data_IF_421667883019
#
_entry.id   IF_421667883019
#
_cell.length_a   1.000
_cell.length_b   1.000
_cell.length_c   1.000
_cell.angle_alpha   90.00
_cell.angle_beta   90.00
_cell.angle_gamma   90.00
#
_symmetry.space_group_name_H-M   'P 1'
#
loop_
_entity.id
_entity.type
_entity.pdbx_description
1 polymer ?
#
# COMPACT_ATOMS: atom_id res chain seq x y z
N UNK A 1 5.35 -12.61 -14.57
CA UNK A 1 6.11 -11.10 -14.20
C UNK A 1 5.24 -11.16 -12.74
N UNK A 2 3.83 -11.09 -12.64
CA UNK A 2 3.09 -11.54 -11.06
C UNK A 2 4.24 -12.62 -10.27
N UNK A 3 4.05 -13.84 -10.93
CA UNK A 3 4.90 -14.56 -9.85
C UNK A 3 6.54 -14.49 -9.46
N UNK A 4 7.33 -13.87 -10.40
CA UNK A 4 8.27 -13.65 -10.06
C UNK A 4 8.70 -12.82 -8.49
N UNK A 5 7.88 -11.76 -9.04
CA UNK A 5 7.72 -10.43 -7.40
C UNK A 5 7.06 -10.72 -6.37
N UNK A 6 6.01 -12.11 -6.49
CA UNK A 6 5.82 -12.51 -5.56
C UNK A 6 6.37 -13.28 -4.81
N UNK A 7 7.29 -14.24 -5.37
CA UNK A 7 8.14 -15.04 -4.68
C UNK A 7 9.15 -14.20 -3.98
N UNK A 8 9.85 -12.93 -4.81
CA UNK A 8 10.90 -12.08 -4.10
C UNK A 8 10.28 -11.26 -2.84
N UNK A 9 8.88 -10.85 -2.90
CA UNK A 9 8.31 -10.78 -1.54
C UNK A 9 8.44 -11.16 -0.74
N UNK A 10 7.53 -12.65 -1.19
CA UNK A 10 7.14 -13.62 0.17
C UNK A 10 9.02 -14.26 0.70
N UNK A 11 9.79 -14.50 0.07
CA UNK A 11 11.42 -14.72 0.33
C UNK A 11 11.62 -13.92 0.95
N UNK A 12 11.38 -12.39 0.69
CA UNK A 12 12.13 -11.15 1.38
C UNK A 12 11.27 -11.22 2.99
N UNK A 13 10.38 -11.12 3.12
CA UNK A 13 9.31 -10.86 4.00
C UNK A 13 8.66 -11.66 4.84
N UNK A 14 9.73 -12.98 4.50
CA UNK A 14 9.11 -14.37 4.76
C UNK A 14 9.35 -14.16 6.73
N UNK A 15 10.31 -13.52 7.31
CA UNK A 15 10.23 -13.90 8.83
C UNK A 15 9.71 -12.79 9.26
N UNK A 16 8.90 -12.24 9.35
CA UNK A 16 7.89 -11.03 8.97
C UNK A 16 6.37 -10.95 8.79
N UNK A 17 6.54 -12.11 7.86
CA UNK A 17 4.54 -12.53 7.44
C UNK A 17 4.82 -14.33 8.01
N UNK A 18 3.29 -14.24 8.74
CA UNK A 18 3.34 -15.91 9.05
C UNK A 18 3.33 -16.93 7.81
N UNK A 19 3.64 -17.95 8.18
CA UNK A 19 3.87 -19.12 7.36
C UNK A 19 2.37 -19.17 6.15
N UNK A 20 1.29 -19.56 6.87
CA UNK A 20 0.40 -19.67 6.24
C UNK A 20 0.05 -18.96 5.05
N UNK A 21 -0.13 -17.49 5.84
CA UNK A 21 -0.11 -16.38 4.97
C UNK A 21 0.64 -16.00 3.37
N UNK A 22 2.07 -16.61 3.66
CA UNK A 22 3.02 -16.82 2.47
C UNK A 22 2.41 -17.64 1.50
N UNK A 23 2.13 -18.91 1.88
CA UNK A 23 1.57 -19.76 1.28
C UNK A 23 0.39 -19.48 0.36
N UNK A 24 -0.73 -18.71 1.05
CA UNK A 24 -2.13 -18.67 0.61
C UNK A 24 -1.81 -17.21 -0.64
N UNK A 25 -0.39 -16.33 -0.44
CA UNK A 25 -0.49 -15.57 -1.21
C UNK A 25 0.13 -16.06 -2.63
N UNK A 26 1.37 -17.70 -2.68
CA UNK A 26 1.97 -17.64 -3.89
C UNK A 26 0.78 -18.24 -4.30
N UNK A 27 0.42 -19.00 -3.71
CA UNK A 27 -0.94 -19.95 -4.46
C UNK A 27 -2.05 -18.92 -4.75
N UNK A 28 -2.38 -18.28 -4.71
CA UNK A 28 -3.34 -17.08 -5.26
C UNK A 28 -3.30 -16.61 -6.48
N UNK A 29 -4.08 -16.41 -7.17
CA UNK A 29 -3.67 -15.80 -8.55
C UNK A 29 -3.75 -14.00 -8.63
N UNK A 30 -3.66 -13.58 -9.34
CA UNK A 30 -3.75 -12.07 -9.61
C UNK A 30 -4.66 -12.05 -10.59
N UNK A 31 -5.95 -11.37 -10.89
CA UNK A 31 -6.94 -11.17 -11.74
C UNK A 31 -6.39 -9.87 -12.40
N UNK A 32 -6.06 -9.96 -13.99
CA UNK A 32 -5.89 -8.88 -14.66
C UNK A 32 -7.24 -8.87 -15.39
N UNK A 33 -7.87 -7.81 -15.16
CA UNK A 33 -9.40 -7.55 -15.67
C UNK A 33 -9.01 -6.26 -16.73
N UNK A 34 -10.06 -6.38 -17.92
CA UNK A 34 -10.59 -5.13 -18.80
C UNK A 34 -11.33 -4.34 -18.05
N UNK A 35 -11.14 -2.79 -18.34
CA UNK A 35 -11.50 -1.75 -17.26
C UNK A 35 -12.93 -2.09 -17.21
N UNK A 36 -13.73 -2.17 -17.64
CA UNK A 36 -15.35 -2.67 -17.65
C UNK A 36 -15.33 -3.64 -16.78
N UNK A 37 -14.80 -5.06 -16.59
CA UNK A 37 -14.87 -5.75 -15.63
C UNK A 37 -14.50 -5.71 -14.37
N UNK A 38 -13.08 -4.69 -14.17
CA UNK A 38 -12.54 -4.47 -13.26
C UNK A 38 -13.62 -3.40 -11.98
N UNK A 39 -14.11 -2.64 -12.85
CA UNK A 39 -14.88 -1.98 -12.01
C UNK A 39 -16.41 -2.33 -11.75
N UNK A 40 -16.89 -3.46 -12.52
CA UNK A 40 -17.62 -4.55 -11.59
C UNK A 40 -17.39 -4.82 -10.85
N UNK A 41 -16.49 -5.38 -10.44
CA UNK A 41 -15.56 -6.26 -9.54
C UNK A 41 -15.17 -5.18 -8.46
N UNK A 42 -15.01 -4.19 -8.72
CA UNK A 42 -14.63 -3.20 -7.38
C UNK A 42 -15.69 -2.82 -7.02
N UNK A 43 -16.78 -2.37 -7.49
CA UNK A 43 -18.41 -1.99 -7.05
C UNK A 43 -18.67 -2.87 -6.43
N UNK A 44 -18.58 -4.26 -7.07
CA UNK A 44 -19.12 -5.57 -5.83
C UNK A 44 -18.66 -6.07 -4.65
N UNK A 45 -17.21 -5.62 -4.85
CA UNK A 45 -16.30 -5.92 -3.68
C UNK A 45 -16.60 -4.67 -2.60
N UNK A 46 -17.59 -3.58 -2.94
CA UNK A 46 -17.85 -2.16 -1.73
C UNK A 46 -16.70 -1.12 -1.55
N UNK A 47 -16.25 -1.55 -3.17
CA UNK A 47 -15.27 -0.16 -3.58
C UNK A 47 -15.91 1.59 -3.52
N UNK A 48 -15.38 2.30 -2.72
CA UNK A 48 -15.57 3.33 -2.93
C UNK A 48 -15.63 4.08 -4.42
N UNK A 49 -16.56 4.68 -4.67
CA UNK A 49 -16.11 5.82 -5.84
C UNK A 49 -15.02 6.70 -5.60
N UNK A 50 -13.83 6.41 -6.45
CA UNK A 50 -12.58 7.24 -6.60
C UNK A 50 -13.15 8.48 -6.76
N UNK A 51 -12.12 9.82 -6.46
CA UNK A 51 -12.43 11.25 -5.97
C UNK A 51 -12.35 12.08 -7.62
N UNK A 52 -13.14 12.87 -7.97
CA UNK A 52 -13.25 13.27 -9.02
C UNK A 52 -11.54 13.42 -9.84
N UNK A 53 -11.51 13.19 -11.14
CA UNK A 53 -10.30 12.94 -11.68
C UNK A 53 -8.79 12.30 -10.91
N UNK A 54 -9.71 10.92 -10.66
CA UNK A 54 -8.63 10.06 -10.26
C UNK A 54 -9.85 8.07 -10.83
N UNK A 55 -8.68 7.63 -10.61
CA UNK A 55 -8.89 6.67 -11.09
C UNK A 55 -8.99 4.76 -10.21
N UNK A 56 -9.35 4.15 -9.40
CA UNK A 56 -9.17 3.41 -9.36
C UNK A 56 -8.33 1.95 -10.18
N UNK A 57 -7.54 1.32 -9.80
CA UNK A 57 -6.46 0.46 -10.81
C UNK A 57 -6.29 -1.03 -10.31
N UNK A 58 -6.45 -1.02 -8.87
CA UNK A 58 -6.18 -2.32 -8.36
C UNK A 58 -7.04 -2.39 -6.74
N UNK A 59 -7.18 -3.51 -6.56
CA UNK A 59 -7.57 -3.19 -5.33
C UNK A 59 -7.55 -5.48 -4.76
N UNK A 60 -7.46 -5.44 -3.22
CA UNK A 60 -7.23 -6.60 -2.71
C UNK A 60 -8.18 -6.65 -1.38
N UNK A 61 -9.01 -7.68 -1.28
CA UNK A 61 -9.33 -7.48 0.24
C UNK A 61 -8.49 -8.64 1.11
N UNK A 62 -7.21 -8.55 1.34
CA UNK A 62 -6.00 -9.27 1.70
C UNK A 62 -6.05 -10.62 1.20
N UNK A 63 -5.94 -11.79 1.80
CA UNK A 63 -5.60 -13.14 1.38
C UNK A 63 -7.44 -13.88 1.46
N UNK A 64 -8.48 -13.31 1.72
CA UNK A 64 -9.84 -13.87 1.17
C UNK A 64 -9.87 -14.03 -0.19
N UNK A 65 -9.22 -13.11 -1.14
CA UNK A 65 -9.87 -13.57 -2.42
C UNK A 65 -8.31 -12.72 -3.46
N UNK A 66 -8.53 -13.40 -4.91
CA UNK A 66 -7.49 -12.94 -5.45
C UNK A 66 -7.37 -11.12 -5.64
N UNK A 67 -5.94 -10.70 -6.15
CA UNK A 67 -6.19 -9.21 -6.25
C UNK A 67 -6.93 -9.01 -7.49
N UNK A 68 -7.31 -7.93 -7.58
CA UNK A 68 -7.53 -7.45 -8.90
C UNK A 68 -6.80 -6.62 -9.31
N UNK A 69 -6.53 -6.06 -10.71
CA UNK A 69 -5.72 -5.14 -11.43
C UNK A 69 -6.15 -4.96 -12.96
N UNK A 70 -6.95 -3.35 -13.41
CA UNK A 70 -6.77 -2.78 -14.65
C UNK A 70 -5.88 -3.09 -15.53
N UNK A 71 -5.57 -3.94 -16.40
CA UNK A 71 -5.38 -3.98 -17.73
C UNK A 71 -5.10 -3.05 -18.36
N UNK A 72 -5.73 -1.79 -17.80
CA UNK A 72 -5.20 -0.28 -18.80
C UNK A 72 -4.37 0.60 -17.97
N UNK A 73 -4.13 0.12 -16.69
CA UNK A 73 -2.97 0.58 -16.05
C UNK A 73 -1.85 0.87 -16.50
N UNK A 74 -1.77 2.13 -16.71
CA UNK A 74 -0.50 2.60 -17.15
C UNK A 74 1.30 1.97 -16.53
N UNK A 75 0.77 1.50 -15.43
CA UNK A 75 1.65 1.24 -14.12
C UNK A 75 1.12 -0.10 -14.00
N UNK A 76 0.30 -1.20 -14.52
CA UNK A 76 0.21 -2.20 -14.57
C UNK A 76 1.19 -3.59 -13.54
N UNK A 77 2.35 -3.47 -14.15
CA UNK A 77 3.33 -4.51 -12.58
C UNK A 77 3.57 -3.66 -11.25
N UNK A 78 3.95 -2.58 -11.60
CA UNK A 78 3.31 -1.55 -10.07
C UNK A 78 2.35 -1.85 -9.33
N UNK A 79 1.48 -1.93 -9.95
CA UNK A 79 -0.25 -2.19 -9.29
C UNK A 79 -0.20 -3.29 -8.96
N UNK A 80 0.18 -4.34 -9.58
CA UNK A 80 0.02 -5.60 -9.08
C UNK A 80 0.75 -6.17 -7.75
N UNK A 81 2.07 -5.89 -7.80
CA UNK A 81 2.87 -5.45 -6.92
C UNK A 81 2.24 -5.16 -5.28
N UNK A 82 1.97 -3.63 -6.03
CA UNK A 82 1.31 -3.28 -4.75
C UNK A 82 -0.24 -3.86 -3.95
N UNK A 83 -0.70 -4.16 -4.57
CA UNK A 83 -1.64 -5.43 -4.40
C UNK A 83 -1.27 -6.64 -3.85
N UNK A 84 -0.27 -7.64 -4.15
CA UNK A 84 0.34 -8.47 -3.31
C UNK A 84 0.84 -8.10 -2.02
N UNK A 85 1.32 -6.91 -2.07
CA UNK A 85 2.09 -6.08 -0.67
C UNK A 85 1.49 -6.13 0.40
N UNK A 86 -0.42 -5.50 -0.25
CA UNK A 86 -1.09 -5.96 0.73
C UNK A 86 -1.54 -6.86 1.23
N UNK A 87 -1.73 -8.19 0.53
CA UNK A 87 -2.18 -8.94 0.53
C UNK A 87 -0.66 -9.77 1.76
N UNK A 88 0.17 -9.50 1.45
CA UNK A 88 1.21 -10.11 2.81
C UNK A 88 1.35 -9.44 4.02
N UNK A 89 0.20 -8.22 4.27
CA UNK A 89 0.26 -6.98 5.46
C UNK A 89 -0.37 -8.03 6.61
N UNK A 90 -0.16 -7.72 7.93
CA UNK A 90 -1.17 -8.07 8.56
C UNK A 90 -2.88 -7.49 8.56
N UNK A 91 -3.67 -8.17 8.69
CA UNK A 91 -5.17 -7.49 8.80
C UNK A 91 -5.31 -6.51 9.32
N UNK A 92 -4.59 -6.10 10.44
CA UNK A 92 -4.79 -5.11 11.46
C UNK A 92 -3.86 -3.86 11.24
N UNK A 93 -2.85 -3.70 10.40
CA UNK A 93 -1.94 -3.10 9.93
C UNK A 93 -2.71 -1.76 9.30
N UNK A 94 -3.65 -2.11 8.77
CA UNK A 94 -4.38 -0.45 8.40
C UNK A 94 -4.85 0.13 9.30
N UNK A 95 -5.75 -0.79 10.46
CA UNK A 95 -6.27 -0.01 11.35
C UNK A 95 -5.16 0.78 12.00
N UNK A 96 -4.01 -0.03 12.79
CA UNK A 96 -3.17 0.23 13.18
C UNK A 96 -2.01 1.28 13.18
N UNK A 97 -1.62 1.34 11.81
CA UNK A 97 -0.79 2.58 11.04
C UNK A 97 -2.08 3.85 10.66
N UNK A 98 -3.03 3.49 9.88
CA UNK A 98 -4.23 4.54 9.74
C UNK A 98 -3.78 4.59 8.04
N UNK A 99 -4.99 4.76 7.83
CA UNK A 99 -4.80 4.44 6.03
C UNK A 99 -4.05 5.11 5.17
N UNK A 100 -3.26 6.24 5.67
CA UNK A 100 -2.26 6.86 4.49
C UNK A 100 -0.90 6.49 4.78
N UNK A 101 -0.65 6.01 5.89
CA UNK A 101 0.40 5.39 6.08
C UNK A 101 0.51 3.92 5.62
N UNK A 102 -0.31 3.25 5.46
CA UNK A 102 -0.58 1.68 5.29
C UNK A 102 -0.26 1.98 3.70
N UNK A 103 -1.27 2.55 3.45
CA UNK A 103 -1.40 3.06 1.71
C UNK A 103 0.70 3.61 1.02
N UNK A 104 0.93 4.27 2.06
CA UNK A 104 2.14 5.19 1.40
C UNK A 104 3.15 3.66 1.60
N UNK A 105 3.05 3.14 3.00
CA UNK A 105 4.37 2.19 3.19
C UNK A 105 4.00 0.78 1.77
N UNK A 106 2.86 0.69 1.58
CA UNK A 106 2.66 -0.07 0.43
C UNK A 106 2.92 0.11 -0.76
N UNK A 107 2.94 1.96 -1.29
CA UNK A 107 3.56 1.85 -2.16
C UNK A 107 5.27 2.25 -2.30
N UNK A 108 5.51 2.35 -1.21
CA UNK A 108 7.35 2.78 -1.08
C UNK A 108 7.78 1.22 -1.33
N UNK A 109 7.29 0.03 -0.50
CA UNK A 109 7.06 -1.54 -0.61
C UNK A 109 7.35 -1.57 -2.37
N UNK A 110 6.05 -1.26 -2.98
CA UNK A 110 6.13 -1.77 -4.45
C UNK A 110 7.05 -1.15 -5.34
N UNK A 111 7.30 -0.02 -5.09
CA UNK A 111 8.63 0.71 -6.25
C UNK A 111 10.00 -0.30 -5.77
N UNK A 112 10.19 -0.54 -4.09
CA UNK A 112 11.34 -1.03 -4.02
C UNK A 112 11.49 -2.49 -5.02
N UNK A 113 10.11 -3.33 -4.87
CA UNK A 113 10.19 -4.38 -5.33
C UNK A 113 10.19 -4.38 -6.77
N UNK A 114 9.88 -3.73 -7.40
CA UNK A 114 10.06 -2.89 -9.09
C UNK A 114 11.24 -2.68 -9.40
N UNK A 115 12.27 -2.81 -8.39
CA UNK A 115 13.55 -2.51 -9.02
C UNK A 115 14.19 -1.02 -9.92
N UNK A 116 12.74 -0.45 -10.00
CA UNK A 116 13.23 1.08 -11.20
C UNK A 116 12.08 1.82 -10.30
N UNK A 117 12.58 3.39 -10.90
CA UNK A 117 11.79 4.34 -10.08
C UNK A 117 10.38 4.25 -11.53
N UNK A 118 9.14 4.20 -11.27
CA UNK A 118 8.05 4.21 -12.49
C UNK A 118 8.01 5.41 -13.19
N UNK A 119 7.76 5.93 -14.25
CA UNK A 119 7.98 6.98 -14.97
C UNK A 119 7.29 8.40 -14.83
N UNK A 120 8.15 9.56 -14.09
CA UNK A 120 7.88 10.27 -13.90
C UNK A 120 7.00 10.81 -14.75
N UNK A 121 6.32 10.58 -15.34
CA UNK A 121 5.35 11.71 -16.98
C UNK A 121 4.29 10.81 -16.80
N UNK A 122 4.57 9.91 -15.87
CA UNK A 122 2.78 8.81 -15.40
C UNK A 122 2.21 9.30 -14.07
N UNK A 123 0.91 9.34 -14.12
CA UNK A 123 0.33 9.35 -13.17
C UNK A 123 0.83 9.09 -11.44
N UNK A 124 1.08 9.72 -11.00
CA UNK A 124 1.67 8.65 -9.31
C UNK A 124 0.54 8.37 -8.69
N UNK A 125 0.43 6.91 -7.93
CA UNK A 125 -0.55 7.05 -7.17
C UNK A 125 0.22 7.52 -5.55
N UNK A 126 -0.37 7.92 -4.84
CA UNK A 126 0.03 8.24 -3.35
C UNK A 126 1.31 8.87 -2.92
N UNK A 127 1.85 9.74 -3.61
CA UNK A 127 2.99 10.57 -3.77
C UNK A 127 3.00 11.36 -2.37
N UNK A 128 2.22 11.54 -1.34
CA UNK A 128 2.14 12.10 -0.16
C UNK A 128 2.48 11.65 0.92
N UNK A 129 1.68 10.26 1.13
CA UNK A 129 1.60 9.29 1.58
C UNK A 129 2.95 8.38 1.35
N UNK A 130 3.44 8.25 0.70
CA UNK A 130 4.40 7.53 0.27
C UNK A 130 5.93 8.77 1.04
N UNK A 131 5.52 9.25 0.32
CA UNK A 131 7.06 10.19 1.03
C UNK A 131 6.72 10.63 2.67
N UNK A 132 5.81 10.51 3.37
CA UNK A 132 5.31 10.57 4.49
C UNK A 132 5.79 8.83 5.15
N UNK A 133 5.79 7.64 4.54
CA UNK A 133 6.01 6.40 4.90
C UNK A 133 7.87 6.54 4.96
N UNK A 134 7.99 7.09 3.76
CA UNK A 134 9.54 7.49 3.65
C UNK A 134 10.17 8.22 5.13
N UNK A 135 9.66 9.13 5.04
CA UNK A 135 10.43 9.81 6.38
C UNK A 135 10.19 9.07 7.87
N UNK A 136 9.49 8.26 7.83
CA UNK A 136 8.79 7.34 8.87
C UNK A 136 9.93 6.48 8.86
N UNK A 137 10.30 5.62 7.61
CA UNK A 137 11.27 4.74 7.89
C UNK A 137 13.17 5.97 8.09
N UNK A 138 13.46 6.73 8.00
CA UNK A 138 14.63 7.43 7.91
C UNK A 138 14.27 7.34 9.39
N UNK A 139 13.28 7.93 10.26
CA UNK A 139 13.05 8.40 11.81
C UNK A 139 13.08 7.02 12.32
N UNK A 140 12.89 6.27 11.80
CA UNK A 140 12.41 4.67 13.02
C UNK A 140 13.81 3.76 12.48
N UNK A 141 13.76 3.62 11.12
CA UNK A 141 14.32 2.48 10.64
C UNK A 141 13.10 1.77 9.92
N UNK A 142 13.72 0.50 8.89
CA UNK A 142 12.85 -0.53 7.94
C UNK A 142 12.52 -1.24 8.54
N UNK A 143 13.05 -1.74 9.79
CA UNK A 143 12.59 -2.65 10.43
C UNK A 143 11.09 -2.72 11.25
N UNK A 144 11.15 -1.24 12.21
CA UNK A 144 10.32 -0.87 13.15
C UNK A 144 8.81 -0.72 11.80
N UNK A 145 8.92 -0.58 10.52
CA UNK A 145 7.90 -0.19 10.03
C UNK A 145 7.49 -1.21 9.13
N UNK A 146 8.38 -2.13 9.13
CA UNK A 146 8.10 -3.49 8.12
C UNK A 146 7.30 -3.97 9.05
N UNK A 147 7.81 -4.10 10.40
CA UNK A 147 7.03 -5.31 11.50
C UNK A 147 5.80 -4.42 11.58
N UNK A 148 5.43 -3.06 11.89
CA UNK A 148 4.17 -2.39 12.09
C UNK A 148 3.33 -3.14 11.01
N UNK A 149 3.78 -2.89 9.75
CA UNK A 149 3.32 -3.80 8.40
C UNK A 149 2.96 -5.02 8.15
N UNK A 150 3.64 -5.44 8.40
CA UNK A 150 3.37 -7.39 8.16
C UNK A 150 3.07 -8.37 9.66
N UNK A 151 3.34 -7.44 10.33
CA UNK A 151 3.30 -8.38 11.66
C UNK A 151 1.80 -7.92 12.59
N UNK A 152 1.98 -6.59 12.15
CA UNK A 152 0.87 -5.63 13.09
C UNK A 152 1.64 -4.90 14.20
N UNK A 153 2.67 -5.28 14.45
CA UNK A 153 3.70 -5.10 15.32
C UNK A 153 4.10 -3.40 15.76
N UNK A 154 3.33 -2.86 16.57
CA UNK A 154 3.33 -0.82 16.48
C UNK A 154 4.67 -0.83 17.27
N UNK A 155 5.01 -1.86 18.60
CA UNK A 155 5.46 -1.15 19.80
C UNK A 155 6.82 -0.38 19.17
N UNK A 156 7.37 -1.34 18.21
CA UNK A 156 8.94 -0.31 18.05
C UNK A 156 9.02 1.36 17.68
N UNK A 157 7.79 1.32 16.41
CA UNK A 157 7.24 2.47 15.68
C UNK A 157 7.32 3.10 16.82
N UNK A 158 6.00 2.91 17.88
CA UNK A 158 5.90 3.88 18.58
C UNK A 158 6.75 4.25 19.65
N UNK A 159 7.85 3.64 20.34
CA UNK A 159 9.27 3.92 20.98
C UNK A 159 9.62 4.72 20.59
N UNK A 160 9.84 4.75 18.68
CA UNK A 160 10.43 5.77 18.03
C UNK A 160 10.10 6.49 18.16
N UNK A 161 8.97 6.63 17.75
CA UNK A 161 7.38 7.99 17.62
C UNK A 161 7.94 9.01 18.92
N UNK A 162 7.47 8.39 19.99
CA UNK A 162 7.66 8.55 21.28
C UNK A 162 9.14 10.25 22.17
N UNK A 163 10.40 9.09 21.43
CA UNK A 163 11.50 9.25 21.91
C UNK A 163 11.82 10.92 20.96
N UNK A 164 11.56 10.50 19.68
CA UNK A 164 11.65 11.53 18.84
C UNK A 164 10.86 13.41 18.37
N UNK A 165 9.57 12.48 19.17
CA UNK A 165 8.45 13.78 18.62
C UNK A 165 7.79 14.49 20.40
N UNK A 166 7.95 13.36 21.23
CA UNK A 166 7.03 13.50 22.67
C UNK A 166 6.18 12.40 22.99
N UNK A 167 5.45 12.11 23.86
CA UNK A 167 4.25 11.05 24.28
C UNK A 167 2.93 11.43 23.33
N UNK A 168 2.02 10.71 23.32
CA UNK A 168 1.10 10.49 22.18
C UNK A 168 1.19 10.65 20.52
N UNK A 169 2.40 10.59 20.30
CA UNK A 169 2.81 11.17 18.65
C UNK A 169 2.80 9.92 17.82
N UNK A 170 2.02 8.56 17.68
CA UNK A 170 1.65 7.89 16.81
C UNK A 170 0.24 7.77 16.24
N UNK A 171 -0.57 8.52 17.57
CA UNK A 171 -1.77 8.76 17.18
C UNK A 171 -1.95 10.00 16.40
N UNK A 172 -1.22 11.24 17.21
CA UNK A 172 -0.87 12.59 16.65
C UNK A 172 -0.75 12.61 15.09
N UNK A 173 0.98 11.55 14.67
CA UNK A 173 1.14 11.40 13.59
C UNK A 173 0.13 11.08 11.96
N UNK A 174 -0.93 9.81 12.85
CA UNK A 174 -1.90 9.03 11.91
C UNK A 174 -3.06 10.55 11.89
N UNK A 175 -3.56 10.81 13.12
CA UNK A 175 -4.41 12.18 12.65
C UNK A 175 -4.08 13.46 11.47
N UNK A 176 -2.36 13.80 11.31
CA UNK A 176 -2.41 14.82 10.89
C UNK A 176 -2.11 14.39 9.23
N UNK A 177 -1.38 13.24 9.05
CA UNK A 177 -1.29 12.35 7.85
C UNK A 177 -2.96 12.51 7.54
N UNK A 178 -4.14 12.20 8.03
CA UNK A 178 -5.42 11.99 7.46
C UNK A 178 -5.56 13.76 7.71
N UNK A 179 -5.55 14.65 8.26
CA UNK A 179 -6.15 15.78 7.95
C UNK A 179 -5.29 16.58 7.02
N UNK A 180 -4.26 16.57 6.46
CA UNK A 180 -3.81 17.47 4.87
C UNK A 180 -4.33 17.17 3.85
N UNK A 181 -5.34 16.18 3.88
CA UNK A 181 -6.17 15.87 3.07
C UNK A 181 -7.58 16.83 2.67
N UNK A 182 -7.94 17.29 3.53
CA UNK A 182 -8.93 18.13 3.99
C UNK A 182 -8.68 19.89 3.36
N UNK A 183 -7.28 19.74 3.02
CA UNK A 183 -7.05 21.27 2.68
C UNK A 183 -5.93 21.42 1.41
N UNK A 184 -5.87 19.67 0.73
CA UNK A 184 -5.05 19.72 -0.25
C UNK A 184 -6.02 19.79 -1.26
N UNK A 185 -7.38 20.50 -2.12
CA UNK A 185 -8.30 20.27 -3.32
C UNK A 185 -6.97 20.62 -4.09
N UNK A 186 -5.88 21.53 -4.32
CA UNK A 186 -5.28 22.02 -5.17
C UNK A 186 -4.17 21.50 -6.73
N UNK A 187 -4.04 20.19 -6.38
CA UNK A 187 -3.28 19.49 -7.42
C UNK A 187 -4.75 19.22 -8.59
N UNK A 188 -5.01 19.61 -9.49
CA UNK A 188 -6.00 19.57 -10.70
C UNK A 188 -4.45 19.78 -11.39
N UNK A 189 -3.84 18.57 -11.44
CA UNK A 189 -3.51 18.53 -13.09
C UNK A 189 -2.83 16.90 -13.81
N UNK A 190 -3.14 16.35 -12.78
CA UNK A 190 -2.81 14.84 -13.07
C UNK A 190 -3.42 13.70 -12.49
N UNK A 191 -4.17 12.76 -13.01
CA UNK A 191 -5.24 11.76 -12.56
C UNK A 191 -4.50 10.92 -11.49
N UNK A 192 -5.09 10.87 -10.64
CA UNK A 192 -4.03 10.21 -9.52
C UNK A 192 -5.17 8.72 -9.61
N UNK A 193 -3.88 7.37 -9.56
CA UNK A 193 -4.86 6.12 -9.37
C UNK A 193 -4.94 6.00 -8.05
N UNK A 194 -5.85 5.26 -7.58
CA UNK A 194 -6.20 4.71 -6.49
C UNK A 194 -6.11 3.17 -6.45
N UNK A 195 -6.00 2.29 -5.19
CA UNK A 195 -5.94 0.93 -4.80
C UNK A 195 -6.76 0.50 -3.99
#
# INVERSE_FOLDING_TARGET
>A
MDRLHTERLCDRYRHLVPPERVRQVKDMPVLFEDRHDFERSYREAGGANPPEGTQAVGFSLGTLEPAHVDMHDLQLEKTAIHERVHQLSDPRAREALGEKFYEGVTEDLAIKELGHQPNPELPRCYPRERAAAQELRRICGDDAVDRAYFAGDTRQLGVCLERRLGKDNLAEFRRTADATSRHGQDDRELGQCRT
#
